data_IF_754830446497
#
_entry.id   IF_754830446497
#
_cell.length_a   1.000
_cell.length_b   1.000
_cell.length_c   1.000
_cell.angle_alpha   90.00
_cell.angle_beta   90.00
_cell.angle_gamma   90.00
#
_symmetry.space_group_name_H-M   'P 1'
#
loop_
_entity.id
_entity.type
_entity.pdbx_description
1 polymer ?
#
# COMPACT_ATOMS: atom_id res chain seq x y z
N UNK A 1 21.15 5.90 9.31
CA UNK A 1 22.49 6.26 10.83
C UNK A 1 23.69 6.50 10.21
N UNK A 2 24.21 5.74 9.46
CA UNK A 2 25.39 6.18 9.01
C UNK A 2 25.84 7.08 7.52
N UNK A 3 24.64 7.64 6.97
CA UNK A 3 24.32 8.79 6.09
C UNK A 3 24.48 10.21 6.86
N UNK A 4 23.62 10.35 7.70
CA UNK A 4 23.45 11.29 8.71
C UNK A 4 25.02 12.08 9.63
N UNK A 5 25.32 10.84 9.87
CA UNK A 5 26.62 11.07 10.79
C UNK A 5 27.36 11.76 9.78
N UNK A 6 27.84 10.98 8.63
CA UNK A 6 28.40 11.33 7.47
C UNK A 6 28.23 12.63 6.66
N UNK A 7 26.71 13.36 6.79
CA UNK A 7 26.29 14.43 6.27
C UNK A 7 27.23 15.35 7.72
N UNK A 8 26.50 15.22 8.79
CA UNK A 8 27.04 16.21 9.73
C UNK A 8 28.67 16.35 9.71
N UNK A 9 29.49 15.70 9.60
CA UNK A 9 30.52 15.56 9.43
C UNK A 9 31.24 16.56 7.87
N UNK A 10 30.06 16.98 6.63
CA UNK A 10 30.50 17.62 5.89
C UNK A 10 30.58 16.81 4.48
N UNK A 11 30.68 15.47 4.62
CA UNK A 11 30.93 14.68 3.50
C UNK A 11 30.12 14.71 2.75
N UNK A 12 29.82 14.77 1.74
CA UNK A 12 29.05 14.35 0.35
C UNK A 12 29.09 12.90 0.27
N UNK A 13 27.73 12.35 0.24
CA UNK A 13 27.57 11.49 0.42
C UNK A 13 25.80 10.86 -0.88
N UNK A 14 26.33 9.98 -1.56
CA UNK A 14 24.76 9.41 -2.30
C UNK A 14 24.66 8.08 -2.19
N UNK A 15 23.73 7.92 -1.81
CA UNK A 15 22.66 6.69 -1.13
C UNK A 15 22.13 6.38 -2.69
N UNK A 16 22.71 4.74 -3.02
CA UNK A 16 22.17 4.12 -3.90
C UNK A 16 21.58 2.67 -4.10
N UNK A 17 20.50 2.32 -3.95
CA UNK A 17 19.98 1.27 -4.13
C UNK A 17 20.77 -0.41 -4.85
N UNK A 18 21.14 -1.12 -3.51
CA UNK A 18 22.00 -2.48 -4.18
C UNK A 18 21.07 -2.79 -5.77
N UNK A 19 19.58 -2.81 -6.00
CA UNK A 19 19.56 -3.58 -7.00
C UNK A 19 19.82 -2.51 -8.28
N UNK A 20 19.77 -0.95 -8.39
CA UNK A 20 20.33 -0.60 -9.50
C UNK A 20 21.82 -0.38 -9.77
N UNK A 21 22.96 -1.34 -8.41
CA UNK A 21 24.06 -1.59 -9.29
C UNK A 21 23.93 -2.51 -10.31
N UNK A 22 25.12 -2.61 -11.42
CA UNK A 22 25.49 -2.90 -11.93
C UNK A 22 25.79 -4.25 -11.82
N UNK A 23 25.43 -5.61 -12.22
CA UNK A 23 26.16 -7.17 -11.97
C UNK A 23 26.45 -7.81 -13.54
N UNK A 24 27.67 -7.96 -13.40
CA UNK A 24 28.16 -9.14 -14.47
C UNK A 24 27.73 -10.28 -14.18
N UNK A 25 27.03 -10.52 -15.19
CA UNK A 25 26.33 -11.78 -15.63
C UNK A 25 28.12 -12.93 -15.22
N UNK A 26 27.63 -14.04 -14.46
CA UNK A 26 28.61 -15.55 -13.91
C UNK A 26 29.72 -14.62 -12.83
N UNK A 27 29.60 -13.27 -12.39
CA UNK A 27 29.75 -13.08 -10.95
C UNK A 27 29.48 -13.74 -9.71
N UNK A 28 29.90 -14.68 -9.21
CA UNK A 28 29.36 -15.43 -8.15
C UNK A 28 30.38 -15.34 -7.29
N UNK A 29 31.10 -14.68 -6.62
CA UNK A 29 32.25 -14.28 -5.47
C UNK A 29 32.27 -12.69 -4.90
N UNK A 30 31.45 -12.63 -3.80
CA UNK A 30 31.62 -11.67 -3.14
C UNK A 30 32.77 -11.75 -1.95
N UNK A 31 33.02 -10.54 -2.24
CA UNK A 31 33.89 -10.46 -1.27
C UNK A 31 33.80 -8.52 -0.72
N UNK A 32 33.87 -7.78 0.47
CA UNK A 32 33.87 -6.28 0.95
C UNK A 32 34.77 -5.67 0.24
N UNK A 33 36.08 -6.23 -0.23
CA UNK A 33 37.01 -5.48 -0.72
C UNK A 33 36.83 -5.18 -2.61
N UNK A 34 35.77 -6.55 -3.02
CA UNK A 34 35.80 -6.47 -4.43
C UNK A 34 33.79 -5.46 -4.93
N UNK A 35 33.35 -5.74 -3.59
CA UNK A 35 32.16 -4.92 -4.02
C UNK A 35 32.81 -3.32 -3.46
N UNK A 36 33.37 -3.32 -2.63
CA UNK A 36 33.76 -1.86 -2.37
C UNK A 36 34.25 -1.36 -3.90
N UNK A 37 35.65 -1.84 -3.86
CA UNK A 37 36.22 -1.34 -5.54
C UNK A 37 34.82 -1.65 -6.93
N UNK A 38 34.19 -1.68 -6.96
CA UNK A 38 32.94 -2.18 -8.38
C UNK A 38 32.24 -0.78 -7.78
N UNK A 39 31.82 -0.80 -6.64
CA UNK A 39 31.10 0.41 -6.33
C UNK A 39 31.30 2.00 -6.42
N UNK A 40 33.21 1.93 -6.69
CA UNK A 40 33.69 3.20 -6.58
C UNK A 40 33.97 3.42 -8.24
N UNK A 41 34.41 2.17 -8.86
CA UNK A 41 34.35 2.11 -10.43
C UNK A 41 32.73 2.34 -11.26
N UNK A 42 31.61 1.81 -10.65
CA UNK A 42 30.73 2.64 -11.32
C UNK A 42 29.90 3.82 -10.64
N UNK A 43 30.55 4.23 -9.62
CA UNK A 43 30.18 5.81 -9.20
C UNK A 43 30.97 6.77 -10.14
N UNK A 44 32.46 6.46 -10.36
CA UNK A 44 33.15 6.91 -11.22
C UNK A 44 32.85 7.27 -12.66
N UNK A 45 31.84 6.20 -13.39
CA UNK A 45 31.20 5.83 -14.49
C UNK A 45 29.92 6.26 -14.65
N UNK A 46 29.55 7.03 -13.69
CA UNK A 46 27.92 7.48 -13.45
C UNK A 46 27.16 6.97 -13.56
N UNK A 47 27.33 5.49 -13.56
CA UNK A 47 26.37 4.33 -13.47
C UNK A 47 25.54 3.74 -12.39
N UNK A 48 25.83 4.13 -11.35
CA UNK A 48 25.10 4.39 -10.16
C UNK A 48 23.87 5.46 -9.91
N UNK A 49 22.96 5.20 -9.87
CA UNK A 49 21.47 5.79 -9.82
C UNK A 49 21.45 6.25 -8.46
N UNK A 50 21.77 7.55 -7.58
CA UNK A 50 21.17 7.60 -6.53
C UNK A 50 19.56 8.11 -6.77
N UNK A 51 19.36 7.23 -5.20
CA UNK A 51 18.07 7.30 -4.47
C UNK A 51 18.31 8.48 -3.59
N UNK A 52 16.83 8.99 -3.78
CA UNK A 52 16.46 10.40 -2.29
C UNK A 52 16.66 9.55 -1.10
N UNK A 53 17.14 10.29 0.01
CA UNK A 53 17.38 10.47 0.92
C UNK A 53 16.37 11.64 1.82
N UNK A 54 15.55 10.68 2.49
CA UNK A 54 14.44 12.10 3.14
C UNK A 54 14.99 12.69 4.07
N UNK A 55 14.07 13.88 4.04
CA UNK A 55 13.74 14.76 5.25
C UNK A 55 13.59 14.41 6.68
N UNK A 56 13.92 14.73 7.64
CA UNK A 56 13.56 14.14 9.07
C UNK A 56 11.96 14.07 9.00
N UNK A 57 10.87 15.40 8.55
CA UNK A 57 9.69 15.27 8.51
C UNK A 57 8.91 14.47 7.28
N UNK A 58 9.83 13.69 6.55
CA UNK A 58 9.37 12.71 5.87
C UNK A 58 9.82 11.24 6.36
N UNK A 59 11.12 11.46 7.17
CA UNK A 59 11.47 9.81 7.64
C UNK A 59 10.20 9.63 8.87
N UNK A 60 9.96 10.54 9.69
CA UNK A 60 9.19 10.61 10.94
C UNK A 60 7.58 9.96 9.92
N UNK A 61 7.25 10.58 8.80
CA UNK A 61 5.66 10.39 8.53
C UNK A 61 5.96 9.14 7.90
N UNK A 62 7.08 8.83 7.57
CA UNK A 62 7.34 7.05 7.05
C UNK A 62 7.55 6.28 7.96
N UNK A 63 7.97 6.45 8.80
CA UNK A 63 7.84 5.24 10.23
C UNK A 63 6.58 5.30 10.74
N UNK A 64 6.24 6.66 10.66
CA UNK A 64 4.59 6.10 10.92
C UNK A 64 3.83 5.44 10.06
N UNK A 65 3.64 5.63 8.91
CA UNK A 65 2.78 4.64 8.11
C UNK A 65 3.63 3.27 7.52
N UNK A 66 5.06 3.22 7.68
CA UNK A 66 5.59 1.76 8.14
C UNK A 66 4.69 0.65 9.01
N UNK A 67 4.41 1.31 10.36
CA UNK A 67 4.01 0.79 11.73
C UNK A 67 2.84 0.67 11.58
N UNK A 68 2.26 1.17 10.87
CA UNK A 68 0.65 1.29 10.60
C UNK A 68 0.68 0.11 9.83
N UNK A 69 1.00 -0.18 8.61
CA UNK A 69 1.13 -1.45 7.85
C UNK A 69 1.36 -2.70 8.25
N UNK A 70 2.87 -2.16 9.31
CA UNK A 70 2.94 -3.69 10.44
C UNK A 70 1.83 -4.33 10.87
N UNK A 71 0.98 -3.42 11.87
CA UNK A 71 -0.08 -3.70 12.62
C UNK A 71 -1.32 -4.06 11.86
N UNK A 72 -1.50 -3.64 10.60
CA UNK A 72 -2.45 -3.88 9.63
C UNK A 72 -1.76 -5.46 9.22
N UNK A 73 -0.61 -5.92 8.97
CA UNK A 73 -0.18 -7.69 9.14
C UNK A 73 -0.35 -7.87 9.83
N UNK A 74 -0.13 -8.10 11.73
CA UNK A 74 -0.23 -8.21 12.92
C UNK A 74 -1.65 -8.58 13.11
N UNK A 75 -2.63 -7.38 12.79
CA UNK A 75 -4.23 -7.84 12.86
C UNK A 75 -4.55 -8.91 11.99
N UNK A 76 -3.88 -9.41 10.63
CA UNK A 76 -4.58 -10.15 9.60
C UNK A 76 -3.73 -11.53 10.08
N UNK A 77 -2.84 -11.74 10.89
CA UNK A 77 -2.55 -12.74 11.54
C UNK A 77 -3.42 -13.16 12.95
N UNK A 78 -3.57 -12.54 13.68
CA UNK A 78 -4.13 -12.16 14.65
C UNK A 78 -6.03 -12.74 14.13
N UNK A 79 -6.37 -12.29 13.51
CA UNK A 79 -7.32 -12.77 12.53
C UNK A 79 -8.02 -14.21 11.95
N UNK A 80 -6.49 -14.44 11.16
CA UNK A 80 -6.11 -16.00 11.22
C UNK A 80 -6.04 -16.60 12.09
N UNK A 81 -5.48 -16.53 13.31
CA UNK A 81 -5.19 -17.68 14.40
C UNK A 81 -6.25 -18.02 14.95
N UNK A 82 -7.12 -16.83 15.01
CA UNK A 82 -8.51 -16.97 15.91
C UNK A 82 -9.89 -18.07 14.91
N UNK A 83 -9.92 -17.55 13.68
CA UNK A 83 -10.60 -18.27 12.51
C UNK A 83 -10.28 -19.45 12.73
N UNK A 84 -9.13 -20.01 12.60
CA UNK A 84 -8.09 -21.40 12.50
C UNK A 84 -8.60 -21.96 13.51
N UNK A 85 -8.64 -21.73 14.58
CA UNK A 85 -9.37 -22.20 16.09
C UNK A 85 -10.82 -22.21 16.31
N UNK A 86 -11.64 -21.40 15.17
CA UNK A 86 -12.87 -21.39 15.48
C UNK A 86 -13.36 -22.58 14.43
N UNK A 87 -12.63 -22.73 13.20
CA UNK A 87 -13.01 -24.03 12.05
C UNK A 87 -12.79 -24.81 12.92
N UNK A 88 -11.15 -25.27 13.57
CA UNK A 88 -10.79 -26.39 13.70
C UNK A 88 -12.21 -27.07 15.10
N UNK A 89 -13.05 -26.22 15.33
CA UNK A 89 -13.69 -26.72 16.42
C UNK A 89 -15.30 -26.66 15.47
N UNK A 90 -15.21 -26.45 14.40
CA UNK A 90 -16.63 -26.57 14.16
C UNK A 90 -17.72 -25.28 14.00
N UNK A 91 -17.17 -24.50 14.60
CA UNK A 91 -17.32 -22.80 15.17
C UNK A 91 -17.69 -22.34 14.00
N UNK A 92 -18.87 -21.65 13.21
CA UNK A 92 -19.42 -20.66 12.96
C UNK A 92 -20.25 -19.67 12.71
N UNK A 93 -20.22 -18.78 12.48
CA UNK A 93 -21.27 -17.46 12.45
C UNK A 93 -22.43 -17.72 12.53
N UNK A 94 -23.69 -17.65 12.64
CA UNK A 94 -25.08 -17.35 11.89
C UNK A 94 -24.75 -17.03 10.46
N UNK A 95 -25.95 -17.43 9.91
CA UNK A 95 -26.32 -17.09 8.41
C UNK A 95 -25.95 -15.87 8.15
N UNK A 96 -25.77 -15.30 6.98
CA UNK A 96 -25.88 -13.81 6.60
C UNK A 96 -24.77 -13.10 7.76
N UNK A 97 -24.13 -13.85 8.89
CA UNK A 97 -23.10 -12.86 9.33
C UNK A 97 -21.70 -12.66 8.71
N UNK A 98 -21.26 -11.66 8.20
CA UNK A 98 -20.28 -11.36 7.58
C UNK A 98 -18.79 -11.40 8.26
N UNK A 99 -17.58 -11.95 8.04
CA UNK A 99 -16.79 -11.93 9.45
C UNK A 99 -16.36 -10.56 9.29
N UNK A 100 -15.68 -9.87 10.66
CA UNK A 100 -14.82 -8.95 11.06
C UNK A 100 -16.08 -8.14 11.02
N UNK A 101 -17.68 -7.87 10.96
CA UNK A 101 -18.34 -6.92 11.47
C UNK A 101 -18.74 -6.88 12.94
N UNK A 102 -20.05 -5.95 12.51
CA UNK A 102 -19.75 -5.98 14.71
C UNK A 102 -20.36 -6.58 14.78
N UNK A 103 -21.81 -6.90 14.08
CA UNK A 103 -22.50 -8.47 14.33
C UNK A 103 -21.50 -9.79 14.71
N UNK A 104 -20.35 -10.05 13.77
CA UNK A 104 -19.51 -10.69 14.40
C UNK A 104 -18.81 -10.79 15.28
N UNK A 105 -17.83 -9.64 15.88
CA UNK A 105 -17.84 -9.91 17.29
C UNK A 105 -18.69 -9.82 18.28
N UNK A 106 -19.88 -9.39 17.93
CA UNK A 106 -21.04 -9.88 19.13
C UNK A 106 -20.95 -11.53 18.97
N UNK A 107 -21.15 -11.78 18.01
CA UNK A 107 -21.34 -13.34 17.86
C UNK A 107 -20.26 -13.99 18.60
N UNK A 108 -18.90 -13.16 18.74
CA UNK A 108 -17.66 -14.01 18.86
C UNK A 108 -17.57 -14.00 20.57
N UNK A 109 -18.12 -12.93 21.59
CA UNK A 109 -18.36 -12.41 22.10
C UNK A 109 -19.36 -13.38 23.09
N UNK A 110 -20.12 -14.32 22.13
CA UNK A 110 -21.23 -14.94 23.08
C UNK A 110 -20.84 -16.88 23.08
N UNK A 111 -19.66 -16.86 22.77
CA UNK A 111 -19.17 -18.21 22.52
C UNK A 111 -18.44 -18.61 23.88
N UNK A 112 -18.94 -19.46 24.46
CA UNK A 112 -18.55 -20.31 25.74
C UNK A 112 -17.63 -21.97 25.25
N UNK A 113 -16.59 -22.23 25.65
CA UNK A 113 -15.87 -23.23 25.27
C UNK A 113 -15.08 -23.90 26.15
N UNK A 114 -15.76 -25.39 26.40
CA UNK A 114 -15.02 -26.07 27.22
C UNK A 114 -14.36 -27.10 26.71
N UNK A 115 -13.14 -27.62 27.24
CA UNK A 115 -12.50 -27.09 28.32
C UNK A 115 -12.36 -25.65 28.92
N UNK A 116 -11.77 -25.86 30.34
CA UNK A 116 -11.40 -23.85 30.65
C UNK A 116 -10.05 -23.64 29.53
N UNK A 117 -9.02 -24.65 29.43
CA UNK A 117 -7.98 -24.22 28.88
C UNK A 117 -8.47 -24.03 27.11
N UNK A 118 -9.77 -24.49 26.71
CA UNK A 118 -10.21 -23.90 25.40
C UNK A 118 -10.48 -22.56 25.35
N UNK A 119 -11.65 -22.00 26.52
CA UNK A 119 -11.84 -21.32 26.87
C UNK A 119 -10.69 -19.74 26.82
N UNK A 120 -9.68 -20.25 27.49
CA UNK A 120 -8.19 -19.22 27.67
C UNK A 120 -7.44 -19.12 26.65
N UNK A 121 -7.87 -20.20 25.87
CA UNK A 121 -7.28 -20.16 24.04
C UNK A 121 -7.84 -19.00 23.14
N UNK A 122 -9.69 -19.13 23.48
CA UNK A 122 -10.24 -18.26 22.57
C UNK A 122 -10.48 -16.74 23.23
N UNK A 123 -10.32 -16.61 24.62
CA UNK A 123 -10.16 -15.01 25.30
C UNK A 123 -8.49 -14.30 24.98
N UNK A 124 -7.42 -15.38 25.14
CA UNK A 124 -6.16 -14.66 24.74
C UNK A 124 -6.20 -14.31 22.67
N UNK A 125 -7.13 -14.83 21.85
CA UNK A 125 -7.44 -14.94 20.59
C UNK A 125 -7.74 -13.46 20.58
N UNK A 126 -9.09 -13.38 21.21
CA UNK A 126 -9.79 -12.45 20.98
C UNK A 126 -9.33 -10.85 21.55
N UNK A 127 -8.28 -11.09 22.50
CA UNK A 127 -7.61 -9.88 22.89
C UNK A 127 -6.65 -9.39 22.11
N UNK A 128 -6.26 -10.56 21.55
CA UNK A 128 -4.85 -10.16 20.74
C UNK A 128 -5.35 -9.07 19.36
N UNK A 129 -6.56 -9.97 18.59
CA UNK A 129 -7.56 -9.15 17.26
C UNK A 129 -8.09 -7.72 18.04
N UNK A 130 -8.57 -7.51 19.47
CA UNK A 130 -9.13 -6.30 19.53
C UNK A 130 -7.49 -5.11 20.07
N UNK A 131 -6.30 -5.81 20.17
CA UNK A 131 -5.37 -4.68 20.70
C UNK A 131 -4.98 -4.62 19.61
N UNK A 132 -4.61 -5.56 18.45
CA UNK A 132 -4.17 -5.40 16.94
C UNK A 132 -5.18 -4.34 16.56
N UNK A 133 -6.56 -3.97 16.51
CA UNK A 133 -7.35 -2.69 16.08
C UNK A 133 -6.98 -1.68 16.35
N UNK A 134 -7.15 -1.78 18.26
CA UNK A 134 -6.99 -0.31 19.04
C UNK A 134 -5.44 0.30 18.10
N UNK A 135 -4.34 -0.72 18.54
CA UNK A 135 -2.96 -0.17 17.51
C UNK A 135 -2.83 0.84 16.25
N UNK A 136 -4.04 -0.05 15.39
CA UNK A 136 -4.04 0.61 14.02
C UNK A 136 -5.03 1.86 14.38
N UNK A 137 -5.94 2.08 15.20
CA UNK A 137 -6.98 3.24 15.56
C UNK A 137 -5.98 4.47 15.81
N UNK A 138 -4.59 4.16 16.54
CA UNK A 138 -4.45 4.95 17.43
C UNK A 138 -3.25 5.36 16.49
N UNK A 139 -2.38 4.17 15.69
CA UNK A 139 -1.34 4.83 14.97
C UNK A 139 -2.00 5.53 13.33
N UNK A 140 -3.45 5.53 13.03
CA UNK A 140 -4.37 6.34 12.27
C UNK A 140 -4.59 7.54 12.61
N UNK A 141 -5.08 7.62 13.85
CA UNK A 141 -5.17 9.18 14.56
C UNK A 141 -3.63 9.81 14.26
N UNK A 142 -2.68 9.28 14.95
CA UNK A 142 -1.24 9.69 14.94
C UNK A 142 -0.64 10.34 13.35
N UNK A 143 -1.99 9.71 12.71
CA UNK A 143 -1.11 9.47 11.15
C UNK A 143 -1.93 10.99 11.17
N UNK A 144 -3.15 11.18 11.00
CA UNK A 144 -3.91 12.18 11.10
C UNK A 144 -3.34 13.69 11.44
N UNK A 145 -2.83 13.45 12.69
CA UNK A 145 -1.84 14.29 13.58
C UNK A 145 -0.91 14.93 12.81
N UNK A 146 -0.09 14.09 12.66
CA UNK A 146 1.46 14.22 11.50
C UNK A 146 0.76 15.08 10.62
N UNK A 147 -0.47 14.60 9.69
CA UNK A 147 -0.18 15.48 8.44
C UNK A 147 -0.63 17.15 8.68
N UNK A 148 -1.87 16.91 9.72
CA UNK A 148 -2.35 18.78 9.75
C UNK A 148 -1.00 19.12 10.38
N UNK A 149 -0.31 19.11 11.29
CA UNK A 149 0.95 19.45 11.81
C UNK A 149 2.24 19.62 10.61
N UNK A 150 2.53 18.59 9.19
CA UNK A 150 2.77 19.05 8.32
C UNK A 150 3.03 20.73 7.96
N UNK A 151 4.18 20.72 7.41
CA UNK A 151 4.10 22.39 6.26
C UNK A 151 3.03 21.97 5.50
N UNK A 152 2.50 23.24 4.90
CA UNK A 152 1.75 23.63 3.80
C UNK A 152 1.99 22.71 2.58
N UNK A 153 3.47 22.61 2.16
CA UNK A 153 3.79 21.88 0.66
C UNK A 153 3.77 20.58 0.87
N UNK A 154 3.55 20.07 2.07
CA UNK A 154 3.42 18.25 2.03
C UNK A 154 1.79 18.38 1.90
N UNK A 155 1.21 18.91 3.03
CA UNK A 155 -0.55 19.17 3.21
C UNK A 155 -0.77 19.07 1.32
N UNK A 156 -0.69 20.12 0.63
CA UNK A 156 -1.63 20.41 -0.69
C UNK A 156 -0.84 18.89 -1.39
N UNK A 157 0.54 18.54 -1.27
CA UNK A 157 0.04 17.35 -2.28
C UNK A 157 -0.49 16.15 -1.61
N UNK A 158 -0.59 15.89 -0.71
CA UNK A 158 -1.72 15.24 0.23
C UNK A 158 -3.08 14.88 -0.18
N UNK A 159 -3.84 16.26 -0.23
CA UNK A 159 -5.05 16.72 -0.72
C UNK A 159 -4.80 16.70 -2.28
N UNK A 160 -4.09 17.15 -3.00
CA UNK A 160 -4.07 16.87 -4.27
C UNK A 160 -3.86 15.55 -4.86
N UNK A 161 -3.60 14.38 -3.77
CA UNK A 161 -3.39 13.03 -4.18
C UNK A 161 -4.35 12.43 -4.04
N UNK A 162 -5.49 13.07 -2.45
CA UNK A 162 -6.87 12.52 -2.53
C UNK A 162 -7.65 12.60 -3.39
N UNK A 163 -7.75 13.63 -4.22
CA UNK A 163 -8.78 14.36 -5.04
C UNK A 163 -8.51 13.01 -6.36
N UNK A 164 -7.57 11.57 -6.69
CA UNK A 164 -7.42 10.91 -7.53
C UNK A 164 -8.61 9.69 -7.00
N UNK A 165 -9.03 8.95 -8.05
CA UNK A 165 -9.92 7.60 -7.43
C UNK A 165 -8.86 6.99 -6.78
N UNK A 166 -9.36 5.67 -5.80
CA UNK A 166 -8.77 5.29 -5.28
C UNK A 166 -7.86 5.48 -4.39
N UNK A 167 -7.39 6.61 -4.30
CA UNK A 167 -6.22 7.23 -3.11
C UNK A 167 -7.06 8.06 -1.92
N UNK A 168 -7.04 7.22 -1.09
CA UNK A 168 -7.23 7.83 0.33
C UNK A 168 -6.51 8.26 1.43
N UNK A 169 -6.29 8.77 2.86
CA UNK A 169 -5.85 9.81 3.15
C UNK A 169 -4.58 8.93 3.41
N UNK A 170 -4.92 8.00 4.17
CA UNK A 170 -3.56 7.27 4.71
C UNK A 170 -2.71 6.82 3.10
N UNK A 171 -3.02 6.46 2.00
CA UNK A 171 -2.83 5.89 0.52
C UNK A 171 -2.01 7.34 0.01
N UNK A 172 -2.33 8.21 0.30
CA UNK A 172 -1.40 9.88 0.13
C UNK A 172 -0.53 9.82 0.76
N UNK A 173 -0.58 9.89 2.34
CA UNK A 173 0.42 10.04 3.20
C UNK A 173 1.48 9.32 2.45
N UNK A 174 1.03 7.30 2.63
CA UNK A 174 1.81 6.72 2.12
C UNK A 174 2.93 7.10 1.10
N UNK A 175 1.88 7.61 -0.26
CA UNK A 175 2.71 7.57 -1.48
C UNK A 175 4.12 9.04 -0.98
N UNK A 176 3.59 10.17 -0.47
CA UNK A 176 4.07 11.45 0.08
C UNK A 176 5.33 10.93 1.26
N UNK A 177 5.00 9.47 2.00
CA UNK A 177 6.17 9.57 2.58
C UNK A 177 7.51 8.86 2.33
N UNK A 178 6.98 8.12 1.42
CA UNK A 178 7.93 6.97 0.51
C UNK A 178 8.58 7.56 -0.28
N UNK A 179 7.63 8.45 -1.34
CA UNK A 179 8.62 9.32 -2.42
C UNK A 179 9.23 10.61 -2.11
N UNK A 180 8.33 11.27 -1.42
CA UNK A 180 9.14 12.51 -1.15
C UNK A 180 7.84 13.41 -2.22
N UNK A 181 9.04 14.65 -2.72
CA UNK A 181 8.52 15.45 -3.87
C UNK A 181 8.55 14.92 -5.12
N UNK A 182 7.60 14.99 -5.57
CA UNK A 182 7.25 14.14 -7.10
C UNK A 182 7.51 15.09 -8.13
N UNK A 183 7.68 16.12 -7.86
CA UNK A 183 9.11 16.96 -8.99
C UNK A 183 10.31 16.64 -8.95
N UNK A 184 10.78 15.98 -8.84
CA UNK A 184 11.85 15.19 -8.97
C UNK A 184 11.56 14.21 -10.17
N UNK A 185 10.56 13.59 -11.07
CA UNK A 185 10.50 12.64 -11.64
C UNK A 185 10.05 13.78 -13.13
N UNK A 186 11.01 13.80 -13.85
CA UNK A 186 10.87 14.49 -15.06
C UNK A 186 9.51 14.08 -15.80
N UNK A 187 9.62 12.41 -16.03
CA UNK A 187 7.95 12.05 -16.41
C UNK A 187 8.03 10.95 -15.82
N UNK A 188 5.72 10.85 -15.91
CA UNK A 188 5.65 9.72 -15.07
C UNK A 188 5.99 8.20 -15.24
N UNK A 189 6.53 8.04 -16.26
CA UNK A 189 7.23 6.42 -16.90
C UNK A 189 8.75 5.95 -15.88
N UNK A 190 8.82 7.68 -15.29
CA UNK A 190 10.60 7.31 -14.37
C UNK A 190 9.87 6.91 -13.16
N UNK A 191 8.90 7.65 -12.79
CA UNK A 191 7.83 7.46 -11.54
C UNK A 191 7.66 6.01 -10.89
N UNK A 192 6.97 5.52 -12.55
CA UNK A 192 6.11 3.83 -12.51
C UNK A 192 7.72 2.98 -12.32
N UNK A 193 8.75 3.63 -13.11
CA UNK A 193 10.09 2.29 -13.07
C UNK A 193 10.75 2.24 -11.87
N UNK A 194 10.63 3.79 -11.30
CA UNK A 194 10.97 3.75 -9.32
C UNK A 194 10.08 3.32 -8.59
N UNK A 195 8.76 2.93 -8.34
CA UNK A 195 7.91 2.01 -8.21
C UNK A 195 7.60 0.85 -8.42
N UNK A 196 8.54 0.45 -9.78
CA UNK A 196 8.40 -0.86 -9.81
C UNK A 196 7.13 -1.68 -10.29
N UNK A 197 6.64 -0.47 -11.37
CA UNK A 197 4.89 -1.09 -11.52
C UNK A 197 5.17 -1.39 -12.92
N UNK A 198 6.11 -1.01 -13.74
CA UNK A 198 6.22 -1.25 -15.20
C UNK A 198 6.29 -2.49 -15.02
N UNK A 199 6.05 -3.34 -16.71
CA UNK A 199 6.41 -4.54 -17.70
C UNK A 199 8.06 -5.08 -17.31
N UNK A 200 8.35 -6.01 -17.19
CA UNK A 200 9.47 -6.11 -17.78
C UNK A 200 8.94 -6.59 -19.10
N UNK A 201 10.39 -6.73 -19.92
CA UNK A 201 10.45 -6.87 -21.04
C UNK A 201 11.75 -7.41 -21.97
N UNK A 202 11.28 -8.25 -22.34
CA UNK A 202 12.19 -9.69 -23.39
C UNK A 202 12.17 -9.30 -24.65
N UNK A 203 12.67 -8.01 -25.34
CA UNK A 203 12.67 -8.28 -26.63
C UNK A 203 14.00 -8.01 -27.57
N UNK A 204 13.75 -9.27 -28.47
CA UNK A 204 15.02 -9.38 -29.54
C UNK A 204 14.61 -8.72 -31.04
N UNK A 205 15.23 -8.14 -31.64
CA UNK A 205 14.72 -8.13 -33.38
C UNK A 205 13.53 -7.41 -32.69
N UNK A 206 12.51 -8.10 -33.64
CA UNK A 206 11.16 -7.43 -33.92
C UNK A 206 10.56 -7.75 -33.16
N UNK A 207 10.41 -8.85 -32.29
CA UNK A 207 9.85 -9.50 -31.54
C UNK A 207 9.94 -8.76 -29.89
N UNK A 208 8.64 -8.17 -29.76
CA UNK A 208 8.20 -7.40 -28.23
C UNK A 208 7.55 -8.71 -27.67
N UNK A 209 8.36 -9.08 -26.42
CA UNK A 209 7.76 -9.76 -25.00
C UNK A 209 7.60 -9.16 -23.94
N UNK A 210 6.23 -8.75 -23.65
CA UNK A 210 6.16 -7.83 -22.16
C UNK A 210 5.75 -9.49 -21.38
N UNK A 211 6.65 -8.97 -19.98
CA UNK A 211 5.87 -10.07 -18.95
C UNK A 211 5.70 -9.46 -17.69
N UNK A 212 6.05 -10.02 -16.39
CA UNK A 212 5.19 -9.40 -15.36
C UNK A 212 5.65 -7.92 -14.89
N UNK A 213 4.99 -7.52 -14.27
CA UNK A 213 5.82 -6.06 -13.27
C UNK A 213 7.12 -6.26 -12.76
N UNK A 214 8.39 -5.26 -12.72
CA UNK A 214 9.21 -5.33 -12.87
C UNK A 214 9.67 -6.20 -10.85
N UNK A 215 8.78 -5.26 -10.31
CA UNK A 215 8.74 -5.59 -8.57
C UNK A 215 10.29 -5.05 -8.21
N UNK A 216 10.58 -3.59 -9.13
CA UNK A 216 12.06 -3.17 -8.85
C UNK A 216 11.37 -2.23 -7.56
N UNK A 217 12.69 -1.72 -7.04
CA UNK A 217 12.08 -0.77 -5.58
C UNK A 217 11.03 -0.63 -4.27
N UNK A 218 10.42 0.03 -4.11
CA UNK A 218 9.73 -0.13 -2.82
C UNK A 218 8.50 -0.75 -2.91
N UNK A 219 8.17 -1.88 -2.29
CA UNK A 219 7.24 -2.99 -2.13
C UNK A 219 5.96 -2.10 -1.50
N UNK A 220 5.80 -1.28 -0.65
CA UNK A 220 5.28 -0.80 0.11
C UNK A 220 4.32 0.00 -1.01
N UNK A 221 5.18 1.20 -1.80
CA UNK A 221 4.40 2.31 -2.48
C UNK A 221 3.95 1.49 -4.11
N UNK A 222 4.54 0.35 -4.27
CA UNK A 222 3.84 -0.67 -5.61
C UNK A 222 2.86 -1.01 -4.82
N UNK A 223 2.87 -1.55 -3.55
CA UNK A 223 1.25 -2.17 -3.20
C UNK A 223 0.29 -0.88 -3.46
N UNK A 224 0.43 -0.18 -2.86
CA UNK A 224 -0.33 1.08 -2.69
C UNK A 224 -0.73 1.51 -4.11
N UNK A 225 -0.18 1.70 -5.18
CA UNK A 225 -0.30 1.98 -6.22
C UNK A 225 -1.41 1.18 -7.31
N UNK A 226 -0.97 0.13 -6.92
CA UNK A 226 -1.45 -1.50 -7.30
C UNK A 226 -2.95 -1.63 -6.82
N UNK A 227 -3.08 -1.07 -5.72
CA UNK A 227 -4.64 -0.97 -4.73
C UNK A 227 -5.29 -0.06 -5.37
N UNK A 228 -4.43 1.17 -5.53
CA UNK A 228 -5.30 2.36 -6.37
C UNK A 228 -5.68 2.14 -7.61
N UNK A 229 -4.94 1.54 -8.50
CA UNK A 229 -5.34 1.43 -9.96
C UNK A 229 -6.58 0.62 -9.73
N UNK A 230 -6.73 -0.35 -9.15
CA UNK A 230 -7.89 -1.46 -9.04
C UNK A 230 -9.36 -0.26 -9.13
N UNK A 231 -9.32 0.52 -8.44
CA UNK A 231 -10.47 1.38 -8.07
C UNK A 231 -10.76 1.78 -9.72
N UNK A 232 -9.74 2.17 -11.05
CA UNK A 232 -10.12 2.94 -12.27
C UNK A 232 -10.59 1.64 -13.12
N UNK A 233 -10.56 0.59 -12.69
CA UNK A 233 -11.39 -0.75 -13.60
C UNK A 233 -12.60 -0.78 -13.40
N UNK A 234 -13.54 -0.24 -12.99
CA UNK A 234 -14.48 0.44 -12.88
C UNK A 234 -15.04 1.26 -13.31
N UNK A 235 -16.65 1.78 -14.62
CA UNK A 235 -16.91 2.82 -14.65
C UNK A 235 -16.69 4.02 -13.98
N UNK A 236 -16.30 5.13 -14.12
CA UNK A 236 -15.74 6.33 -13.54
C UNK A 236 -17.17 6.88 -12.79
N UNK A 237 -17.53 6.51 -11.46
CA UNK A 237 -18.83 7.12 -10.69
C UNK A 237 -17.63 7.86 -9.66
N UNK A 238 -18.64 8.99 -9.77
CA UNK A 238 -18.28 10.28 -9.15
C UNK A 238 -19.26 10.64 -7.77
N UNK A 239 -18.61 9.47 -6.90
CA UNK A 239 -19.72 9.48 -5.32
C UNK A 239 -19.29 11.01 -4.98
N UNK A 240 -20.24 11.29 -3.76
CA UNK A 240 -20.44 12.79 -3.27
C UNK A 240 -19.19 12.86 -2.99
N UNK A 241 -18.56 12.36 -2.21
CA UNK A 241 -17.02 12.59 -1.16
C UNK A 241 -16.23 12.57 -2.33
N UNK A 242 -16.37 12.16 -3.44
CA UNK A 242 -14.88 11.88 -4.50
C UNK A 242 -14.90 13.51 -5.29
N UNK A 243 -16.58 13.40 -5.19
CA UNK A 243 -16.70 15.03 -5.87
C UNK A 243 -16.40 16.35 -5.14
N UNK A 244 -16.42 16.34 -4.05
CA UNK A 244 -16.45 17.43 -2.94
C UNK A 244 -14.87 17.13 -3.20
N UNK A 245 -14.12 16.13 -3.03
CA UNK A 245 -12.86 16.30 -2.57
C UNK A 245 -11.94 16.86 -4.03
N UNK A 246 -12.57 16.51 -5.15
CA UNK A 246 -12.49 16.87 -6.74
C UNK A 246 -12.97 18.57 -7.06
N UNK A 247 -13.30 18.74 -6.40
CA UNK A 247 -13.77 20.57 -6.12
C UNK A 247 -13.59 21.50 -5.53
N UNK A 248 -12.77 20.95 -4.47
CA UNK A 248 -11.46 22.13 -3.54
C UNK A 248 -10.53 21.44 -4.07
N UNK A 249 -9.99 20.19 -4.62
CA UNK A 249 -8.64 19.90 -5.03
C UNK A 249 -8.72 20.52 -6.53
N UNK A 250 -10.03 21.16 -7.08
CA UNK A 250 -9.46 21.86 -8.66
C UNK A 250 -9.31 23.46 -8.57
N UNK A 251 -9.06 24.13 -7.06
CA UNK A 251 -8.82 24.99 -6.58
C UNK A 251 -7.04 24.96 -6.58
N UNK A 252 -6.72 24.14 -6.02
CA UNK A 252 -5.70 23.17 -5.64
C UNK A 252 -4.92 22.10 -5.70
N UNK A 253 -5.42 22.18 -7.73
CA UNK A 253 -4.60 20.91 -8.21
C UNK A 253 -3.51 21.34 -8.16
N UNK A 254 -2.92 20.54 -7.23
CA UNK A 254 -1.07 20.84 -7.62
C UNK A 254 -0.43 20.36 -8.34
N UNK A 255 0.72 20.68 -8.73
CA UNK A 255 1.26 20.03 -10.40
C UNK A 255 1.70 18.58 -9.77
N UNK A 256 2.08 18.03 -8.59
CA UNK A 256 2.23 16.55 -7.96
C UNK A 256 1.09 16.02 -8.53
N UNK A 257 -0.33 16.27 -8.13
CA UNK A 257 -1.32 15.89 -8.47
C UNK A 257 -1.83 14.87 -9.79
N UNK A 258 -1.13 16.41 -10.94
CA UNK A 258 -1.28 15.70 -12.07
C UNK A 258 0.02 15.42 -12.88
N UNK A 259 1.10 14.71 -12.00
CA UNK A 259 1.94 13.92 -12.31
C UNK A 259 1.61 12.64 -11.73
N UNK A 260 0.96 12.04 -10.74
CA UNK A 260 0.84 11.24 -10.46
C UNK A 260 -0.73 10.60 -11.10
N UNK A 261 -1.43 10.93 -11.53
CA UNK A 261 -2.54 10.73 -11.75
C UNK A 261 -2.02 9.80 -13.69
N UNK A 262 -1.31 10.37 -14.27
CA UNK A 262 -0.95 9.56 -15.62
C UNK A 262 0.12 7.99 -15.08
N UNK A 263 0.42 8.06 -13.69
CA UNK A 263 0.64 6.82 -13.42
C UNK A 263 -0.17 5.66 -12.55
N UNK A 264 -1.43 6.44 -12.06
CA UNK A 264 -2.37 5.43 -11.69
C UNK A 264 -3.06 5.05 -12.94
N UNK A 265 -3.25 5.90 -13.78
CA UNK A 265 -3.86 5.50 -15.43
C UNK A 265 -2.60 4.34 -15.97
N UNK A 266 -1.64 4.43 -15.81
CA UNK A 266 -0.46 3.84 -16.64
C UNK A 266 -0.38 2.25 -15.84
N UNK A 267 -0.46 2.14 -14.54
CA UNK A 267 -1.12 0.94 -13.65
C UNK A 267 -2.11 0.49 -14.77
N UNK A 268 -3.39 0.90 -14.34
CA UNK A 268 -4.31 0.05 -15.19
C UNK A 268 -4.13 -0.01 -16.51
N UNK A 269 -3.98 0.36 -17.26
CA UNK A 269 -3.52 0.46 -18.61
C UNK A 269 -2.94 -0.82 -18.52
N UNK A 270 -1.69 -0.78 -17.98
CA UNK A 270 -0.39 -2.61 -17.47
C UNK A 270 -1.73 -3.50 -16.68
N UNK A 271 -2.77 -3.23 -16.26
CA UNK A 271 -3.34 -4.28 -15.47
C UNK A 271 -4.26 -4.57 -16.75
N UNK A 272 -4.97 -4.02 -17.43
CA UNK A 272 -5.46 -4.02 -18.70
C UNK A 272 -5.25 -4.96 -19.68
N UNK A 273 -4.12 -4.44 -20.20
CA UNK A 273 -2.94 -5.17 -21.16
C UNK A 273 -2.48 -6.85 -20.62
N UNK A 274 -2.47 -6.70 -19.51
CA UNK A 274 -2.17 -7.97 -18.94
C UNK A 274 -3.72 -9.18 -18.79
N UNK A 275 -4.92 -8.40 -18.47
CA UNK A 275 -6.38 -9.09 -18.42
C UNK A 275 -6.45 -9.57 -19.32
N UNK A 276 -6.55 -8.85 -20.75
CA UNK A 276 -6.55 -9.27 -22.55
C UNK A 276 -5.29 -10.33 -22.91
N UNK A 277 -4.01 -10.59 -22.24
CA UNK A 277 -2.79 -11.39 -23.01
C UNK A 277 -3.05 -12.77 -22.16
N UNK A 278 -4.09 -12.88 -21.65
CA UNK A 278 -4.22 -14.13 -20.89
C UNK A 278 -5.06 -15.07 -22.15
N UNK A 279 -4.19 -15.92 -22.64
CA UNK A 279 -5.18 -17.30 -23.63
C UNK A 279 -5.78 -18.49 -22.60
N UNK A 280 -7.06 -18.87 -23.20
CA UNK A 280 -7.84 -19.02 -22.52
C UNK A 280 -7.09 -20.36 -21.74
N UNK A 281 -8.01 -20.49 -20.36
CA UNK A 281 -7.68 -21.99 -19.35
C UNK A 281 -8.84 -21.71 -18.31
N UNK A 282 -9.16 -22.28 -17.60
CA UNK A 282 -10.20 -22.01 -16.70
C UNK A 282 -9.30 -22.37 -15.25
N UNK A 283 -10.63 -21.54 -14.06
CA UNK A 283 -10.11 -21.37 -12.91
C UNK A 283 -8.37 -21.02 -12.12
N UNK A 284 -8.54 -19.42 -11.92
CA UNK A 284 -7.52 -18.65 -11.09
C UNK A 284 -7.90 -17.43 -10.75
N UNK A 285 -9.05 -16.95 -11.04
CA UNK A 285 -9.78 -15.53 -10.79
C UNK A 285 -9.88 -14.99 -8.93
N UNK A 286 -9.64 -16.22 -8.29
CA UNK A 286 -9.95 -15.86 -6.62
C UNK A 286 -8.94 -15.92 -5.86
N UNK A 287 -7.57 -15.96 -6.15
CA UNK A 287 -6.43 -15.97 -5.25
C UNK A 287 -5.61 -14.81 -5.20
N UNK A 288 -5.38 -13.48 -5.25
CA UNK A 288 -5.02 -12.50 -5.22
C UNK A 288 -5.93 -11.47 -4.29
N UNK A 289 -6.98 -11.42 -4.91
CA UNK A 289 -7.96 -10.22 -4.59
C UNK A 289 -8.99 -10.98 -3.02
N UNK A 290 -8.97 -12.26 -2.73
CA UNK A 290 -9.28 -12.18 -1.34
C UNK A 290 -8.19 -12.52 -0.42
N UNK A 291 -6.86 -12.92 -0.80
CA UNK A 291 -5.98 -12.46 0.01
C UNK A 291 -5.80 -11.02 1.19
N UNK A 292 -5.97 -10.08 0.05
CA UNK A 292 -6.14 -8.52 0.53
C UNK A 292 -7.34 -8.30 0.88
N UNK A 293 -8.48 -8.88 0.77
CA UNK A 293 -9.80 -8.50 1.37
C UNK A 293 -10.09 -9.13 2.75
N UNK A 294 -9.37 -10.22 3.41
CA UNK A 294 -9.04 -10.59 4.34
C UNK A 294 -8.84 -9.91 5.54
N UNK A 295 -8.26 -8.34 5.36
CA UNK A 295 -7.97 -7.35 6.14
C UNK A 295 -8.68 -6.00 6.44
N UNK A 296 -9.88 -5.63 5.25
CA UNK A 296 -10.53 -5.01 5.84
C UNK A 296 -11.94 -5.32 6.15
N UNK A 297 -12.51 -4.26 7.31
CA UNK A 297 -13.72 -4.37 8.05
C UNK A 297 -14.72 -3.68 6.38
N UNK A 298 -15.78 -3.61 6.46
CA UNK A 298 -17.41 -2.98 6.00
C UNK A 298 -17.03 -1.56 5.45
N UNK A 299 -17.09 -1.46 4.68
CA UNK A 299 -17.21 0.05 3.22
C UNK A 299 -18.62 0.53 4.21
N UNK A 300 -18.00 2.08 4.28
CA UNK A 300 -18.41 2.99 5.36
C UNK A 300 -19.69 3.78 4.90
N UNK A 301 -20.28 2.55 4.10
CA UNK A 301 -22.22 2.83 2.99
C UNK A 301 -23.19 1.78 3.46
N UNK A 302 -23.61 2.20 4.94
CA UNK A 302 -24.62 1.71 5.62
C UNK A 302 -25.52 2.37 6.37
N UNK A 303 -26.38 3.43 5.42
CA UNK A 303 -27.06 4.22 6.06
C UNK A 303 -28.31 3.50 5.68
N UNK A 304 -28.95 3.05 6.67
CA UNK A 304 -30.19 2.47 6.64
C UNK A 304 -30.95 3.69 6.93
N UNK A 305 -31.74 3.91 5.95
CA UNK A 305 -33.23 5.28 6.09
C UNK A 305 -34.24 3.78 6.27
N UNK A 306 -34.41 3.74 7.48
CA UNK A 306 -35.55 2.99 7.69
C UNK A 306 -36.96 4.10 7.39
N UNK A 307 -37.94 3.74 6.55
CA UNK A 307 -38.89 4.18 6.02
C UNK A 307 -39.51 3.95 7.15
N UNK A 308 -40.85 4.33 8.24
CA UNK A 308 -41.75 3.72 9.56
C UNK A 308 -43.18 3.69 8.12
N UNK A 309 -43.11 2.28 8.02
CA UNK A 309 -44.97 1.75 7.86
C UNK A 309 -45.96 2.55 8.51
N UNK A 310 -46.96 3.28 8.03
CA UNK A 310 -47.37 4.28 8.35
C UNK A 310 -48.91 3.14 8.22
N UNK A 311 -49.85 2.46 8.67
CA UNK A 311 -50.82 2.07 8.68
C UNK A 311 -52.15 2.82 8.81
N UNK A 312 -52.75 3.00 7.77
CA UNK A 312 -54.66 2.95 8.04
C UNK A 312 -54.88 3.78 6.88
N UNK A 313 -56.25 3.99 6.97
CA UNK A 313 -57.17 2.97 7.06
C UNK A 313 -57.49 2.26 5.54
#
# INVERSE_FOLDING_TARGET
MLYWQLSELGVHCDVVAPTLVPVKSGDRIKTDRRDALKLARSYRSGDLTPVWVPDAEHEALRDLVRAREAAKKDQLRARHRLQKLLLRRGLRPPEGIKAWTERYLTWMKTLQLEPAALAATLLDYIAEVDHAHERIERLERAIDQAIEAAPEAIRSVIEGLQSLRGVARISAATIVAELGQLSRFGRAKQLMGYAGVVSSEHSSGERIRRGAITKTGNAHLRRILVEAAWAYRHRPYLGGELRRRQKNASEKRGREAARLAPCARGVEEHMLEQSSQRPGGPRKKRTLGRALRQGFGPDPRDKSEAAPDGSRP
#
